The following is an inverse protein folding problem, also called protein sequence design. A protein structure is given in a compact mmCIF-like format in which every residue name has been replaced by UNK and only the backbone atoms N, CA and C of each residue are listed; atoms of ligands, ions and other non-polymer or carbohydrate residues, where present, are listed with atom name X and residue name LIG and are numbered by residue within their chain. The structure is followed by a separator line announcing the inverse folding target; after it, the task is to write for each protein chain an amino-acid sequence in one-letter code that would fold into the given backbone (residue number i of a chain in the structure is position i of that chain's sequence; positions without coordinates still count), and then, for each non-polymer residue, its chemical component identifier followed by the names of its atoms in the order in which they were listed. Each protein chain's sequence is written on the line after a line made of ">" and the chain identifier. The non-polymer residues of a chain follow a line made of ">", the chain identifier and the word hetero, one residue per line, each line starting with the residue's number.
data_IF_633125321575
#
_entry.id   IF_633125321575
#
_cell.length_a   1.000
_cell.length_b   1.000
_cell.length_c   1.000
_cell.angle_alpha   90.00
_cell.angle_beta   90.00
_cell.angle_gamma   90.00
#
_symmetry.space_group_name_H-M   'P 1'
#
loop_
_entity.id
_entity.type
_entity.pdbx_description
1 polymer ?
#
# COMPACT_ATOMS: atom_id res chain seq x y z
N UNK A 1 -10.46 1.14 16.42
CA UNK A 1 -9.82 0.62 15.72
C UNK A 1 -9.55 1.80 15.06
N UNK A 2 -8.16 1.27 14.54
CA UNK A 2 -7.27 1.96 13.71
C UNK A 2 -7.39 1.56 12.48
N UNK A 3 -6.97 2.31 11.37
CA UNK A 3 -7.53 2.39 9.96
C UNK A 3 -6.40 2.90 9.00
N UNK A 4 -5.92 2.18 8.27
CA UNK A 4 -4.79 2.62 7.54
C UNK A 4 -5.38 3.27 5.63
N UNK A 5 -5.04 3.76 5.30
CA UNK A 5 -5.57 4.14 3.74
C UNK A 5 -4.24 4.65 2.95
N UNK A 6 -4.83 3.33 1.93
CA UNK A 6 -3.27 3.39 0.85
C UNK A 6 -4.02 4.08 -0.52
N UNK A 7 -3.24 5.03 -0.94
CA UNK A 7 -3.32 5.78 -2.08
C UNK A 7 -1.78 4.74 -2.60
N UNK A 8 -2.85 4.21 -3.87
CA UNK A 8 -1.77 3.86 -4.81
C UNK A 8 -1.93 3.86 -6.81
N UNK A 9 -1.08 3.82 -7.26
CA UNK A 9 -0.98 4.07 -9.07
C UNK A 9 -0.46 3.05 -9.78
N UNK A 10 -1.12 3.03 -10.64
CA UNK A 10 -1.35 2.20 -11.70
C UNK A 10 -1.43 2.32 -13.04
N UNK A 11 -0.17 2.67 -13.33
CA UNK A 11 0.59 3.47 -14.77
C UNK A 11 0.23 4.91 -14.51
N UNK A 12 -1.13 5.94 -15.15
CA UNK A 12 -1.61 6.88 -14.43
C UNK A 12 -3.03 6.97 -13.70
N UNK A 13 -3.34 5.77 -13.45
CA UNK A 13 -4.44 5.79 -12.37
C UNK A 13 -4.46 5.98 -11.02
N UNK A 14 -4.86 7.02 -10.33
CA UNK A 14 -4.72 6.63 -8.71
C UNK A 14 -5.96 5.84 -7.74
N UNK A 15 -6.03 5.10 -7.04
CA UNK A 15 -6.70 4.91 -6.08
C UNK A 15 -6.81 4.63 -4.67
N UNK A 16 -7.75 4.73 -3.88
CA UNK A 16 -7.84 4.94 -2.55
C UNK A 16 -8.32 3.61 -1.97
N UNK A 17 -7.62 2.89 -1.27
CA UNK A 17 -8.36 1.75 -0.32
C UNK A 17 -7.98 2.15 1.24
N UNK A 18 -8.95 1.99 1.63
CA UNK A 18 -9.23 1.26 3.32
C UNK A 18 -9.20 0.23 3.98
N UNK A 19 -8.48 0.15 4.82
CA UNK A 19 -7.80 -1.42 5.80
C UNK A 19 -8.44 -1.05 7.25
N UNK A 20 -9.12 -1.76 7.58
CA UNK A 20 -9.45 -1.64 8.98
C UNK A 20 -8.21 -2.54 10.16
N UNK A 21 -7.04 -1.95 9.76
CA UNK A 21 -5.86 -2.30 10.17
C UNK A 21 -4.83 -0.93 10.87
N UNK A 22 -4.23 -0.66 11.44
CA UNK A 22 -3.01 -0.11 12.12
C UNK A 22 -2.18 -0.24 10.77
N UNK A 23 -1.55 1.42 11.04
CA UNK A 23 -0.60 1.46 10.01
C UNK A 23 0.90 0.81 10.49
N UNK A 24 0.75 0.48 11.63
CA UNK A 24 1.86 -0.35 12.17
C UNK A 24 1.99 -2.11 12.02
N UNK A 25 0.41 -2.04 11.57
CA UNK A 25 0.33 -3.51 11.75
C UNK A 25 0.18 -4.44 9.85
N UNK A 26 -0.13 -3.05 9.24
CA UNK A 26 -0.52 -3.15 7.82
C UNK A 26 0.77 -3.92 6.75
N UNK A 27 0.27 -5.04 6.15
CA UNK A 27 1.63 -5.46 5.71
C UNK A 27 0.81 -5.66 4.21
N UNK A 28 2.64 -6.13 3.33
CA UNK A 28 2.44 -5.90 1.62
C UNK A 28 1.15 -7.29 0.84
N UNK A 29 0.96 -8.48 1.99
CA UNK A 29 -0.15 -9.40 2.38
C UNK A 29 -1.82 -8.76 1.68
N UNK A 30 -1.69 -8.09 2.89
CA UNK A 30 -3.06 -7.34 3.18
C UNK A 30 -3.61 -6.73 1.52
N UNK A 31 -2.47 -5.40 1.29
CA UNK A 31 -2.53 -5.06 -0.05
C UNK A 31 -2.56 -5.77 -0.81
N UNK A 32 -1.56 -7.16 -1.50
CA UNK A 32 -2.05 -7.92 -2.70
C UNK A 32 -2.71 -8.60 -2.62
N UNK A 33 -4.12 -8.94 -1.15
CA UNK A 33 -5.21 -9.62 -1.46
C UNK A 33 -6.56 -8.71 -1.70
N UNK A 34 -6.30 -7.58 -1.61
CA UNK A 34 -7.01 -6.43 -2.04
C UNK A 34 -7.17 -6.09 -3.53
N UNK A 35 -5.42 -6.12 -4.60
CA UNK A 35 -5.46 -6.08 -5.72
C UNK A 35 -6.06 -7.16 -6.58
N UNK A 36 -5.96 -8.33 -5.97
CA UNK A 36 -6.30 -9.30 -6.27
C UNK A 36 -5.45 -9.56 -8.21
N UNK A 37 -4.50 -8.61 -8.05
CA UNK A 37 -3.77 -8.75 -9.25
C UNK A 37 -2.49 -9.67 -9.28
N UNK A 38 -2.41 -10.56 -10.02
CA UNK A 38 -0.43 -11.55 -9.94
C UNK A 38 0.32 -10.66 -10.91
N UNK A 39 1.26 -10.90 -10.38
CA UNK A 39 2.89 -10.20 -11.20
C UNK A 39 3.49 -9.09 -11.05
N UNK A 40 2.85 -8.27 -10.27
CA UNK A 40 2.57 -6.75 -9.87
C UNK A 40 4.53 -6.73 -9.32
N UNK A 41 4.88 -5.80 -9.45
CA UNK A 41 6.28 -4.65 -8.74
C UNK A 41 5.95 -4.22 -7.57
N UNK A 42 6.17 -3.94 -6.53
CA UNK A 42 5.27 -3.08 -5.43
C UNK A 42 6.53 -1.93 -5.13
N UNK A 43 6.03 -0.47 -5.29
CA UNK A 43 7.06 0.00 -4.90
C UNK A 43 6.26 1.34 -3.73
N UNK A 44 7.00 1.47 -2.58
CA UNK A 44 6.28 1.89 -1.65
C UNK A 44 6.65 3.23 -1.81
N UNK A 45 6.42 4.69 -1.06
CA UNK A 45 6.74 5.99 -0.93
C UNK A 45 7.58 5.36 0.66
N UNK A 46 8.34 5.54 0.71
CA UNK A 46 9.34 5.36 1.88
C UNK A 46 9.84 6.24 2.12
N UNK A 47 10.42 6.79 3.42
CA UNK A 47 11.76 7.56 3.62
C UNK A 47 12.83 6.38 4.31
N UNK A 48 14.03 6.63 3.09
CA UNK A 48 15.40 6.10 3.91
C UNK A 48 15.93 7.04 4.50
N UNK A 49 17.12 6.62 5.29
CA UNK A 49 17.78 7.51 6.29
C UNK A 49 18.63 8.52 5.10
N UNK A 50 19.63 7.65 4.32
CA UNK A 50 20.61 8.41 3.59
C UNK A 50 20.06 8.97 2.13
N UNK A 51 19.09 9.30 1.68
CA UNK A 51 18.45 9.65 0.41
C UNK A 51 17.48 10.83 0.72
N UNK A 52 16.81 10.09 1.99
CA UNK A 52 15.26 10.88 2.46
C UNK A 52 14.40 10.45 1.46
#
# INVERSE_FOLDING_TARGET
>A
MAETKIIYHIDEEETLVKFPISSEEITLLDFKQVLNKPNYKFFLKSMDHDFG
#
